data_IF_512236243087
#
_entry.id   IF_512236243087
#
_cell.length_a   1.000
_cell.length_b   1.000
_cell.length_c   1.000
_cell.angle_alpha   90.00
_cell.angle_beta   90.00
_cell.angle_gamma   90.00
#
_symmetry.space_group_name_H-M   'P 1'
#
loop_
_entity.id
_entity.type
_entity.pdbx_description
1 polymer ?
#
# COMPACT_ATOMS: atom_id res chain seq x y z
N UNK A 1 -14.55 2.23 23.33
CA UNK A 1 -13.63 2.43 21.81
C UNK A 1 -12.95 0.69 22.43
N UNK A 2 -12.73 -0.39 21.89
CA UNK A 2 -11.41 -1.17 21.84
C UNK A 2 -10.56 -0.37 21.97
N UNK A 3 -9.48 -0.94 22.83
CA UNK A 3 -8.25 0.06 23.45
C UNK A 3 -6.92 -0.34 22.35
N UNK A 4 -7.18 -1.69 21.65
CA UNK A 4 -6.32 -1.95 21.02
C UNK A 4 -7.26 -2.35 19.61
N UNK A 5 -6.08 -2.46 18.39
CA UNK A 5 -6.91 -3.24 17.48
C UNK A 5 -5.62 -4.15 16.49
N UNK A 6 -5.51 -5.31 16.31
CA UNK A 6 -4.57 -5.83 16.03
C UNK A 6 -4.97 -6.75 14.01
N UNK A 7 -3.97 -6.26 13.46
CA UNK A 7 -4.12 -6.50 11.83
C UNK A 7 -3.29 -7.95 11.45
N UNK A 8 -3.66 -8.22 11.13
CA UNK A 8 -2.35 -9.37 10.38
C UNK A 8 -2.57 -9.76 9.18
N UNK A 9 -1.59 -10.36 8.76
CA UNK A 9 -1.01 -10.17 7.18
C UNK A 9 -0.19 -11.39 6.82
N UNK A 10 -1.35 -12.30 6.22
CA UNK A 10 -0.56 -13.50 5.54
C UNK A 10 -0.22 -13.90 4.08
N UNK A 11 0.93 -14.34 3.76
CA UNK A 11 1.90 -14.43 3.29
C UNK A 11 2.46 -15.63 2.68
N UNK A 12 2.69 -16.38 1.19
CA UNK A 12 3.44 -17.24 0.79
C UNK A 12 4.67 -17.11 0.36
N UNK A 13 5.43 -17.76 0.46
CA UNK A 13 6.80 -17.82 0.35
C UNK A 13 7.08 -19.36 -0.59
N UNK A 14 7.41 -19.48 -2.02
CA UNK A 14 7.79 -20.40 -2.16
C UNK A 14 9.71 -20.61 -2.39
N UNK A 15 10.03 -21.23 -1.77
CA UNK A 15 11.18 -21.26 -1.46
C UNK A 15 12.09 -22.26 -1.69
N UNK A 16 12.65 -22.85 -3.21
CA UNK A 16 12.36 -24.03 -3.07
C UNK A 16 11.03 -24.82 -3.46
N UNK A 17 11.36 -26.05 -3.46
CA UNK A 17 10.33 -26.85 -3.86
C UNK A 17 9.63 -27.18 -2.21
N UNK A 18 9.70 -26.48 -0.84
CA UNK A 18 8.59 -26.48 0.33
C UNK A 18 8.07 -24.91 0.46
N UNK A 19 6.85 -24.48 0.15
CA UNK A 19 5.94 -23.37 0.24
C UNK A 19 6.17 -23.51 2.07
N UNK A 20 6.51 -22.40 2.33
CA UNK A 20 6.44 -22.08 3.60
C UNK A 20 5.16 -20.81 3.76
N UNK A 21 4.65 -20.70 4.46
CA UNK A 21 3.72 -20.01 4.79
C UNK A 21 3.47 -18.85 6.16
N UNK A 22 3.60 -17.31 6.11
CA UNK A 22 4.02 -16.88 7.09
C UNK A 22 3.01 -15.75 7.39
N UNK A 23 2.66 -15.50 9.03
CA UNK A 23 1.89 -14.52 9.21
C UNK A 23 2.33 -13.63 10.11
N UNK A 24 2.58 -12.24 9.67
CA UNK A 24 3.00 -11.22 10.46
C UNK A 24 1.22 -10.39 11.00
N UNK A 25 1.71 -10.18 12.61
CA UNK A 25 0.84 -10.00 13.11
C UNK A 25 0.89 -8.63 13.88
N UNK A 26 0.66 -6.99 13.50
CA UNK A 26 1.00 -5.80 14.39
C UNK A 26 -0.64 -5.60 15.43
N UNK A 27 -0.33 -5.31 16.42
CA UNK A 27 -1.29 -4.83 17.28
C UNK A 27 -0.64 -3.04 17.51
N UNK A 28 -2.46 -2.33 17.13
CA UNK A 28 -2.00 -1.08 16.72
C UNK A 28 -2.70 -0.62 18.62
N UNK A 29 -2.12 -0.16 19.95
CA UNK A 29 -2.45 0.58 21.03
C UNK A 29 -2.63 2.19 21.04
N UNK A 30 -3.12 2.86 22.24
CA UNK A 30 -2.63 4.02 23.22
C UNK A 30 -1.97 3.76 23.71
N UNK A 31 -0.72 5.20 23.63
CA UNK A 31 0.31 5.41 24.12
C UNK A 31 -0.36 7.12 24.40
N UNK A 32 -0.42 7.79 25.82
CA UNK A 32 -0.79 8.93 26.08
C UNK A 32 -1.56 9.71 25.06
N UNK A 33 -2.93 8.77 24.85
CA UNK A 33 -3.66 9.26 23.81
C UNK A 33 -3.33 9.05 22.43
N UNK A 34 -1.68 8.67 21.76
CA UNK A 34 -1.72 9.05 20.64
C UNK A 34 -1.81 7.26 20.05
N UNK A 35 -1.95 6.78 19.21
CA UNK A 35 -2.06 5.56 18.31
C UNK A 35 -0.33 5.05 18.07
N UNK A 36 -0.46 3.76 18.46
CA UNK A 36 1.38 3.56 17.92
C UNK A 36 1.03 1.64 18.32
N UNK A 37 2.31 1.12 17.40
CA UNK A 37 2.34 0.02 17.28
C UNK A 37 2.76 -0.54 19.16
N UNK A 38 1.77 -1.21 19.19
CA UNK A 38 2.30 -2.16 21.06
C UNK A 38 2.70 -3.17 21.13
N UNK A 39 2.56 -4.08 19.61
CA UNK A 39 2.93 -5.61 19.88
C UNK A 39 3.23 -6.12 18.61
N UNK A 40 4.30 -7.09 18.14
CA UNK A 40 4.81 -7.06 17.11
C UNK A 40 4.71 -8.36 17.01
N UNK A 41 4.74 -9.39 16.24
CA UNK A 41 4.47 -11.11 16.35
C UNK A 41 4.73 -11.73 14.86
N UNK A 42 5.85 -12.50 14.29
CA UNK A 42 5.95 -13.39 13.42
C UNK A 42 5.64 -14.95 13.93
N UNK A 43 4.88 -15.61 12.83
CA UNK A 43 4.30 -16.78 13.27
C UNK A 43 4.73 -17.60 11.57
N UNK A 44 5.23 -18.85 11.63
CA UNK A 44 4.91 -19.13 10.24
C UNK A 44 4.04 -20.67 10.54
N UNK A 45 3.90 -21.41 8.87
CA UNK A 45 3.58 -22.81 8.94
C UNK A 45 4.65 -22.94 7.94
N UNK A 46 4.74 -24.91 8.31
CA UNK A 46 5.52 -25.65 7.06
C UNK A 46 4.97 -26.37 6.84
N UNK A 47 5.04 -26.85 5.71
CA UNK A 47 4.17 -27.96 5.42
C UNK A 47 5.41 -29.11 5.05
N UNK A 48 4.54 -30.59 5.44
CA UNK A 48 5.68 -32.00 5.16
C UNK A 48 3.83 -32.74 4.08
N UNK A 49 4.39 -33.04 2.80
CA UNK A 49 3.90 -33.88 2.12
C UNK A 49 2.10 -33.37 1.89
N UNK A 50 2.45 -32.40 1.49
CA UNK A 50 1.28 -31.17 1.30
C UNK A 50 0.58 -30.75 2.92
N UNK A 51 0.70 -31.30 3.78
CA UNK A 51 -0.02 -30.90 5.11
C UNK A 51 0.38 -29.96 6.01
N UNK A 52 -0.63 -28.75 6.15
CA UNK A 52 0.13 -27.80 6.89
C UNK A 52 0.03 -28.28 8.10
N UNK A 53 1.41 -27.72 9.12
CA UNK A 53 2.22 -28.36 10.23
C UNK A 53 1.95 -27.15 11.23
N UNK A 54 1.75 -27.82 12.75
CA UNK A 54 1.21 -26.31 13.30
C UNK A 54 2.07 -25.50 13.33
N UNK A 55 1.20 -23.67 13.67
CA UNK A 55 1.92 -22.98 13.88
C UNK A 55 2.99 -22.73 14.67
N UNK A 56 4.20 -21.92 14.61
CA UNK A 56 5.35 -21.89 15.07
C UNK A 56 5.21 -20.32 15.37
N UNK A 57 5.57 -20.05 16.45
CA UNK A 57 5.82 -18.01 16.58
C UNK A 57 7.79 -18.03 16.51
N UNK A 58 7.56 -17.64 15.44
CA UNK A 58 9.32 -17.44 15.43
C UNK A 58 9.68 -15.71 15.83
N UNK A 59 8.93 -15.14 16.30
CA UNK A 59 9.01 -14.21 16.56
C UNK A 59 8.11 -13.09 17.16
N UNK A 60 8.01 -12.65 18.73
CA UNK A 60 6.93 -11.39 19.53
C UNK A 60 7.50 -11.26 20.35
N UNK A 61 7.34 -9.46 20.50
CA UNK A 61 7.50 -8.48 21.35
C UNK A 61 6.78 -7.52 21.57
N UNK A 62 6.26 -6.95 22.69
CA UNK A 62 5.65 -6.46 23.69
C UNK A 62 6.44 -5.16 23.79
N UNK A 63 6.11 -4.10 22.70
CA UNK A 63 7.15 -2.76 22.32
C UNK A 63 6.67 -1.87 23.21
N UNK A 64 5.50 -1.42 23.83
CA UNK A 64 5.29 -0.40 24.93
C UNK A 64 5.03 -1.02 26.30
N UNK A 65 4.87 -2.23 26.58
CA UNK A 65 4.97 -2.42 27.90
C UNK A 65 6.36 -2.87 28.44
N UNK A 66 6.43 -2.86 29.74
CA UNK A 66 7.74 -2.79 30.65
C UNK A 66 8.17 -4.25 30.50
N UNK A 67 7.39 -5.22 29.74
CA UNK A 67 8.47 -6.41 29.51
C UNK A 67 9.69 -6.68 28.42
N UNK A 68 10.54 -6.54 28.98
CA UNK A 68 11.46 -6.85 27.96
C UNK A 68 12.01 -7.94 27.24
N UNK A 69 11.41 -8.99 27.54
CA UNK A 69 11.62 -10.41 26.87
C UNK A 69 11.13 -10.39 25.31
N UNK A 70 11.66 -11.01 24.66
CA UNK A 70 11.50 -11.95 23.10
C UNK A 70 10.41 -12.92 23.22
N UNK A 71 10.08 -12.85 22.30
CA UNK A 71 9.66 -14.51 22.45
C UNK A 71 9.77 -15.35 21.09
N UNK A 72 9.95 -16.29 20.88
CA UNK A 72 10.00 -17.40 21.76
C UNK A 72 11.73 -17.25 23.19
N UNK A 73 11.23 -17.06 24.00
CA UNK A 73 12.35 -16.40 25.27
C UNK A 73 13.18 -17.13 25.57
N UNK A 74 13.77 -18.78 25.15
CA UNK A 74 14.88 -19.19 25.49
C UNK A 74 16.02 -19.04 24.27
N UNK A 75 15.32 -19.05 23.06
CA UNK A 75 15.97 -18.72 21.71
C UNK A 75 16.63 -17.19 21.79
N UNK A 76 15.87 -16.11 22.03
CA UNK A 76 16.12 -14.76 22.04
C UNK A 76 17.29 -14.04 23.58
N UNK A 77 16.43 -14.97 24.29
CA UNK A 77 17.52 -14.70 25.40
C UNK A 77 18.96 -15.86 25.23
N UNK A 78 19.41 -16.28 24.39
CA UNK A 78 20.17 -17.03 23.74
C UNK A 78 21.27 -16.13 23.07
N UNK A 79 20.41 -15.40 22.34
CA UNK A 79 21.16 -14.39 21.38
C UNK A 79 21.58 -13.41 22.21
N UNK A 80 20.92 -13.25 23.25
CA UNK A 80 21.01 -11.64 23.68
C UNK A 80 22.55 -11.84 24.47
N UNK A 81 22.44 -12.98 25.58
CA UNK A 81 23.40 -13.12 25.80
C UNK A 81 25.26 -13.35 25.18
N UNK A 82 24.91 -13.73 24.43
CA UNK A 82 25.93 -13.63 23.26
C UNK A 82 27.32 -12.49 23.64
N UNK A 83 26.63 -11.28 23.99
CA UNK A 83 27.13 -10.52 23.59
C UNK A 83 26.56 -8.95 24.07
N UNK A 84 27.40 -7.95 25.00
CA UNK A 84 27.06 -7.07 25.91
C UNK A 84 26.79 -6.08 24.18
N UNK A 85 27.17 -6.57 23.34
CA UNK A 85 26.39 -5.25 22.05
C UNK A 85 25.03 -5.96 21.70
N UNK A 86 24.89 -6.98 21.65
CA UNK A 86 23.45 -7.80 21.43
C UNK A 86 22.47 -7.14 22.59
N UNK A 87 22.76 -7.10 23.53
CA UNK A 87 22.05 -6.97 24.62
C UNK A 87 21.55 -5.00 24.16
N UNK A 88 22.66 -4.49 24.06
CA UNK A 88 22.02 -2.99 24.16
C UNK A 88 21.16 -2.40 22.19
N UNK A 89 21.88 -3.78 21.60
CA UNK A 89 21.09 -3.63 20.41
C UNK A 89 19.62 -3.98 20.65
N UNK A 90 19.60 -4.59 21.13
CA UNK A 90 17.94 -4.87 20.97
C UNK A 90 17.49 -4.35 22.13
N UNK A 91 18.10 -3.49 23.28
CA UNK A 91 17.19 -2.80 24.22
C UNK A 91 16.82 -1.39 23.25
N UNK A 92 18.35 -0.95 22.55
CA UNK A 92 17.86 0.19 22.13
C UNK A 92 17.02 0.33 20.92
N UNK A 93 16.38 -0.64 19.99
CA UNK A 93 15.39 -0.80 19.27
C UNK A 93 14.18 -1.17 19.72
N UNK A 94 14.03 -1.49 20.66
CA UNK A 94 12.68 -1.53 21.32
C UNK A 94 12.50 0.02 21.89
N UNK A 95 12.89 0.92 22.55
CA UNK A 95 13.08 1.74 23.06
C UNK A 95 12.97 2.81 22.07
N UNK A 96 13.99 2.56 20.92
CA UNK A 96 13.50 3.42 19.93
C UNK A 96 11.99 3.30 19.30
N UNK A 97 12.04 2.14 18.86
CA UNK A 97 10.61 1.79 18.05
C UNK A 97 9.16 2.49 19.53
N UNK A 98 9.54 2.13 20.43
CA UNK A 98 8.61 2.86 21.05
C UNK A 98 8.22 4.18 21.58
N UNK A 99 9.72 4.74 21.73
CA UNK A 99 9.90 6.51 21.29
C UNK A 99 9.03 6.43 19.96
N UNK A 100 9.39 6.25 18.97
CA UNK A 100 8.60 6.28 17.73
C UNK A 100 7.09 6.16 17.23
N UNK A 101 6.76 5.22 18.12
CA UNK A 101 5.55 4.64 18.03
C UNK A 101 5.45 3.91 16.61
N UNK A 102 6.37 3.03 16.56
CA UNK A 102 6.76 2.37 15.30
C UNK A 102 6.81 1.28 15.52
N UNK A 103 6.83 0.41 14.62
CA UNK A 103 7.27 -0.87 14.23
C UNK A 103 8.91 -1.11 14.62
N UNK A 104 8.82 -1.85 15.31
CA UNK A 104 10.48 -2.77 15.74
C UNK A 104 10.75 -3.48 14.84
N UNK A 105 10.29 -4.57 14.08
CA UNK A 105 10.63 -5.23 12.74
C UNK A 105 11.11 -4.09 11.64
N UNK A 106 10.29 -2.73 11.37
CA UNK A 106 10.54 -2.35 9.70
C UNK A 106 11.15 -0.86 10.70
N UNK A 107 11.81 -0.92 11.86
CA UNK A 107 12.80 0.15 12.09
C UNK A 107 14.20 0.19 11.31
N UNK A 108 15.06 1.06 11.27
CA UNK A 108 16.56 0.66 10.94
C UNK A 108 17.17 -0.36 12.25
N UNK A 109 17.10 0.34 13.13
CA UNK A 109 17.60 -0.50 14.44
C UNK A 109 16.88 -2.29 14.34
N UNK A 110 15.77 -2.22 14.26
CA UNK A 110 15.24 -3.39 14.29
C UNK A 110 15.91 -4.83 12.71
N UNK A 111 16.24 -3.70 11.52
CA UNK A 111 16.54 -4.00 10.42
C UNK A 111 18.14 -4.70 10.96
N UNK A 112 19.01 -3.81 11.45
CA UNK A 112 20.64 -4.47 11.88
C UNK A 112 20.38 -5.33 12.59
N UNK A 113 19.09 -5.78 13.72
CA UNK A 113 19.26 -6.96 14.32
C UNK A 113 18.56 -7.87 13.55
N UNK A 114 17.56 -7.70 12.82
CA UNK A 114 16.89 -9.36 12.16
C UNK A 114 17.45 -9.51 11.04
N UNK A 115 18.54 -9.09 9.91
CA UNK A 115 19.68 -8.87 8.73
C UNK A 115 20.12 -10.16 9.24
N UNK A 116 20.73 -10.10 10.96
CA UNK A 116 21.85 -10.88 11.43
C UNK A 116 21.86 -12.41 10.62
N UNK A 117 22.89 -13.52 10.09
CA UNK A 117 22.88 -14.58 10.07
C UNK A 117 22.69 -15.42 11.40
N UNK A 118 22.45 -15.21 12.11
CA UNK A 118 22.71 -16.23 13.75
C UNK A 118 21.24 -16.01 13.78
N UNK A 119 20.15 -15.28 13.10
CA UNK A 119 19.31 -15.24 13.66
C UNK A 119 18.09 -16.52 12.90
N UNK A 120 17.17 -17.20 13.52
CA UNK A 120 16.18 -18.40 12.49
C UNK A 120 16.29 -17.79 11.62
N UNK A 121 16.87 -18.69 10.42
CA UNK A 121 16.57 -18.37 8.88
C UNK A 121 15.21 -18.10 8.16
N UNK A 122 14.41 -18.81 9.52
CA UNK A 122 13.23 -18.57 8.67
C UNK A 122 12.24 -16.80 9.21
N UNK A 123 12.89 -16.67 10.51
CA UNK A 123 12.44 -15.08 10.59
C UNK A 123 12.77 -14.60 9.73
N UNK A 124 14.34 -14.42 9.11
CA UNK A 124 15.35 -13.48 8.65
C UNK A 124 14.47 -13.61 7.33
N UNK A 125 14.30 -14.91 6.85
CA UNK A 125 13.59 -14.55 5.36
C UNK A 125 12.52 -14.61 5.11
N UNK A 126 11.13 -14.75 6.26
CA UNK A 126 10.03 -13.76 6.29
C UNK A 126 9.81 -12.69 6.66
N UNK A 127 11.16 -11.65 6.70
CA UNK A 127 11.47 -10.52 7.01
C UNK A 127 11.92 -9.69 5.46
N UNK A 128 13.06 -10.30 5.20
CA UNK A 128 13.09 -10.06 3.66
C UNK A 128 12.06 -9.85 2.92
N UNK A 129 11.13 -11.12 2.74
CA UNK A 129 10.38 -11.27 2.12
C UNK A 129 8.76 -10.05 2.03
N UNK A 130 8.69 -10.10 3.88
CA UNK A 130 7.24 -8.88 4.02
C UNK A 130 7.92 -7.64 3.28
N UNK A 131 9.12 -6.91 3.45
CA UNK A 131 9.87 -6.12 3.07
C UNK A 131 9.91 -5.61 1.91
N UNK A 132 10.73 -6.56 1.16
CA UNK A 132 10.53 -7.20 -0.05
C UNK A 132 8.68 -6.74 -0.57
N UNK A 133 7.93 -7.58 -0.05
CA UNK A 133 6.80 -7.14 -0.90
C UNK A 133 5.86 -5.78 -0.23
N UNK A 134 6.29 -5.07 0.83
CA UNK A 134 6.42 -3.74 1.55
C UNK A 134 6.31 -2.63 0.68
N UNK A 135 7.65 -2.76 0.22
CA UNK A 135 8.64 -1.46 -0.51
C UNK A 135 8.61 -2.06 -1.80
N UNK A 136 8.02 -3.02 -2.46
CA UNK A 136 8.10 -3.44 -4.25
C UNK A 136 6.91 -3.36 -4.81
N UNK A 137 5.76 -4.36 -4.17
CA UNK A 137 4.79 -4.92 -4.35
C UNK A 137 3.55 -4.21 -4.16
N UNK A 138 3.61 -3.42 -2.84
CA UNK A 138 2.45 -2.76 -1.96
C UNK A 138 2.79 -1.03 -2.25
N UNK A 139 1.63 -0.87 -3.06
CA UNK A 139 1.17 0.68 -3.45
C UNK A 139 0.30 1.10 -2.47
N UNK A 140 0.07 1.85 -2.05
CA UNK A 140 -0.70 2.82 -1.06
C UNK A 140 -0.79 4.25 -1.41
N UNK A 141 -1.94 4.53 -1.94
CA UNK A 141 -2.48 6.01 -1.97
C UNK A 141 -3.26 6.16 -1.50
N UNK A 142 -3.24 7.50 -0.37
CA UNK A 142 -3.98 7.90 0.38
C UNK A 142 -4.93 9.12 -0.27
N UNK A 143 -5.94 9.19 1.29
CA UNK A 143 -6.45 10.84 1.00
C UNK A 143 -5.46 12.16 0.67
N UNK A 144 -4.62 12.13 1.56
CA UNK A 144 -3.37 13.70 1.77
C UNK A 144 -3.14 13.70 0.24
N UNK A 145 -2.59 12.55 -0.53
CA UNK A 145 -1.71 12.68 -1.23
C UNK A 145 -2.94 13.00 -2.70
N UNK A 146 -4.25 12.83 -2.34
CA UNK A 146 -5.54 13.35 -3.58
C UNK A 146 -5.57 14.35 -3.12
N UNK A 147 -5.54 14.94 -2.02
CA UNK A 147 -5.64 16.10 -0.98
C UNK A 147 -5.26 17.21 -2.25
N UNK A 148 -3.46 16.88 -2.54
CA UNK A 148 -2.61 17.65 -2.92
C UNK A 148 -2.65 17.43 -3.91
N UNK A 149 -2.91 16.46 -5.26
CA UNK A 149 -3.86 16.71 -6.43
C UNK A 149 -4.69 17.40 -6.65
N UNK A 150 -5.43 17.37 -5.96
CA UNK A 150 -6.46 18.27 -5.86
C UNK A 150 -6.33 19.47 -6.32
N UNK A 151 -5.62 20.29 -4.84
CA UNK A 151 -5.25 21.30 -4.98
C UNK A 151 -4.09 21.84 -6.34
N UNK A 152 -4.18 20.98 -7.06
CA UNK A 152 -3.01 21.35 -8.48
C UNK A 152 -1.54 21.48 -7.73
N UNK A 153 -0.98 20.84 -6.20
CA UNK A 153 0.09 21.49 -5.87
C UNK A 153 1.18 20.57 -6.22
N UNK A 154 1.03 18.91 -5.79
CA UNK A 154 1.97 17.76 -6.53
C UNK A 154 1.26 16.86 -7.15
N UNK A 155 1.91 16.10 -8.19
CA UNK A 155 1.62 14.88 -9.04
C UNK A 155 2.92 13.61 -8.34
N UNK A 156 2.55 12.82 -7.37
CA UNK A 156 3.00 11.90 -6.81
C UNK A 156 3.20 10.69 -8.02
N UNK A 157 4.01 10.42 -8.81
CA UNK A 157 4.21 9.62 -9.99
C UNK A 157 4.95 8.55 -9.33
N UNK A 158 4.48 6.87 -9.27
CA UNK A 158 5.10 5.77 -8.35
C UNK A 158 5.87 5.25 -9.14
N UNK A 159 7.17 4.58 -8.61
CA UNK A 159 8.40 3.96 -9.86
C UNK A 159 8.69 3.17 -8.96
N UNK A 160 9.04 1.95 -9.96
CA UNK A 160 10.15 0.85 -9.63
C UNK A 160 11.69 0.56 -10.42
N UNK A 161 12.55 1.11 -9.54
CA UNK A 161 13.78 0.37 -9.88
C UNK A 161 14.55 -0.48 -9.94
N UNK A 162 15.03 -1.27 -11.13
CA UNK A 162 15.59 -2.63 -10.61
C UNK A 162 16.82 -1.98 -11.22
N UNK A 163 17.93 -2.08 -10.39
CA UNK A 163 19.37 -2.23 -10.83
C UNK A 163 20.18 -3.74 -10.11
N UNK A 164 20.81 -3.54 -10.58
CA UNK A 164 21.79 -5.05 -10.70
C UNK A 164 21.96 -5.98 -9.18
N UNK A 165 21.95 -4.46 -8.39
CA UNK A 165 22.27 -5.58 -6.93
C UNK A 165 20.64 -4.25 -5.87
N UNK A 166 20.24 -3.57 -6.48
CA UNK A 166 19.61 -3.08 -5.65
C UNK A 166 18.21 -3.16 -6.09
N UNK A 167 17.04 -3.08 -6.17
CA UNK A 167 15.72 -2.98 -6.13
C UNK A 167 15.13 -1.67 -5.30
N UNK A 168 15.24 -0.38 -5.63
CA UNK A 168 14.37 0.81 -5.21
C UNK A 168 12.79 0.67 -5.57
N UNK A 169 12.08 1.31 -4.94
CA UNK A 169 10.35 2.10 -4.96
C UNK A 169 10.52 2.93 -4.25
N UNK A 170 9.54 4.37 -5.21
CA UNK A 170 9.22 5.44 -4.29
C UNK A 170 8.43 6.44 -5.09
N UNK A 171 7.97 7.34 -4.76
CA UNK A 171 7.02 8.23 -5.17
C UNK A 171 8.18 9.48 -6.22
N UNK A 172 7.71 9.73 -6.88
CA UNK A 172 8.39 10.66 -7.26
C UNK A 172 7.39 12.22 -7.58
N UNK A 173 7.72 13.06 -6.77
CA UNK A 173 6.72 14.26 -6.15
C UNK A 173 6.93 15.13 -7.72
N UNK A 174 6.42 15.65 -8.48
CA UNK A 174 6.46 16.70 -9.37
C UNK A 174 5.51 17.85 -8.78
N UNK A 175 5.67 19.55 -8.97
CA UNK A 175 5.12 20.42 -8.64
C UNK A 175 3.88 20.52 -10.05
N UNK A 176 3.01 21.05 -9.72
CA UNK A 176 1.78 21.12 -10.62
C UNK A 176 2.29 22.55 -10.81
N UNK A 177 2.32 23.50 -10.07
CA UNK A 177 2.75 25.25 -9.74
C UNK A 177 4.10 25.56 -10.13
N UNK A 178 5.08 25.12 -10.79
CA UNK A 178 6.22 25.64 -11.38
C UNK A 178 6.83 24.32 -11.61
N UNK A 179 7.98 24.45 -12.43
CA UNK A 179 9.08 23.78 -12.69
C UNK A 179 9.53 23.00 -11.62
N UNK A 180 9.64 21.53 -11.39
CA UNK A 180 10.52 21.06 -10.16
C UNK A 180 11.79 20.76 -10.93
N UNK A 181 13.10 21.02 -9.98
CA UNK A 181 14.42 20.66 -10.32
C UNK A 181 14.46 19.20 -9.12
N UNK A 182 15.18 18.11 -9.99
CA UNK A 182 15.15 17.27 -10.02
C UNK A 182 16.43 16.35 -9.94
N UNK A 183 17.01 15.54 -9.25
CA UNK A 183 18.42 15.02 -9.99
C UNK A 183 18.35 14.13 -11.02
N UNK A 184 19.41 14.32 -11.80
CA UNK A 184 19.71 13.39 -13.33
C UNK A 184 19.09 11.86 -13.23
N UNK A 185 19.21 11.34 -12.01
CA UNK A 185 19.04 10.26 -12.01
C UNK A 185 17.51 10.12 -11.26
N UNK A 186 16.94 10.89 -10.88
CA UNK A 186 15.17 10.74 -10.66
C UNK A 186 14.93 11.40 -12.19
N UNK A 187 15.56 12.04 -12.88
CA UNK A 187 14.77 12.63 -14.22
C UNK A 187 14.69 11.19 -15.00
N UNK A 188 15.94 10.74 -15.26
CA UNK A 188 16.03 8.91 -15.81
C UNK A 188 14.84 8.08 -15.49
N UNK A 189 14.52 8.36 -14.63
CA UNK A 189 13.63 6.93 -14.01
C UNK A 189 12.07 7.32 -14.10
N UNK A 190 12.10 9.01 -14.14
CA UNK A 190 10.72 9.51 -14.64
C UNK A 190 10.02 9.09 -15.94
N UNK A 191 11.55 9.68 -17.28
CA UNK A 191 11.48 9.54 -18.19
C UNK A 191 11.12 8.09 -18.48
N UNK A 192 11.51 6.97 -17.94
CA UNK A 192 11.33 5.56 -18.30
C UNK A 192 10.19 5.11 -17.57
N UNK A 193 9.48 5.34 -16.60
CA UNK A 193 8.33 5.73 -15.98
C UNK A 193 7.00 6.11 -16.89
N UNK A 194 7.31 7.42 -17.47
CA UNK A 194 5.76 8.32 -17.82
C UNK A 194 5.74 7.07 -19.53
N UNK A 195 6.33 6.40 -19.97
CA UNK A 195 6.10 5.64 -21.19
C UNK A 195 4.57 4.52 -21.09
N UNK A 196 5.32 3.57 -19.57
CA UNK A 196 4.23 2.49 -19.70
C UNK A 196 3.19 3.53 -19.13
N UNK A 197 3.14 4.87 -18.66
CA UNK A 197 1.72 5.36 -18.28
C UNK A 197 1.08 5.72 -19.58
N UNK A 198 1.69 6.19 -20.36
CA UNK A 198 1.15 6.80 -22.01
C UNK A 198 1.02 5.62 -22.49
N UNK A 199 0.80 4.76 -22.28
CA UNK A 199 0.60 3.28 -23.31
C UNK A 199 -0.70 2.88 -22.61
N UNK A 200 -1.59 3.11 -21.51
CA UNK A 200 -2.26 2.92 -20.96
C UNK A 200 -2.97 4.18 -20.74
N UNK A 201 -2.65 5.45 -20.70
CA UNK A 201 -3.63 6.54 -20.69
C UNK A 201 -4.35 6.71 -21.93
N UNK A 202 -3.67 6.41 -23.02
CA UNK A 202 -4.23 6.59 -24.42
C UNK A 202 -4.98 5.67 -24.19
N UNK A 203 -5.16 4.66 -23.65
CA UNK A 203 -6.61 4.07 -24.07
C UNK A 203 -8.02 4.25 -22.87
N UNK A 204 -7.69 4.62 -21.41
CA UNK A 204 -8.67 4.91 -20.45
C UNK A 204 -8.88 6.62 -20.64
N UNK A 205 -8.10 7.36 -21.52
CA UNK A 205 -8.54 9.03 -21.80
C UNK A 205 -7.86 9.12 -23.53
N UNK A 206 -8.51 9.15 -24.62
CA UNK A 206 -8.04 8.54 -25.58
C UNK A 206 -7.98 10.42 -26.22
N UNK A 207 -6.70 10.52 -26.48
CA UNK A 207 -6.12 12.00 -27.41
C UNK A 207 -5.08 12.72 -26.52
N UNK A 208 -5.03 12.23 -25.00
CA UNK A 208 -4.41 12.28 -23.74
C UNK A 208 -2.54 11.67 -24.00
N UNK A 209 -1.60 12.31 -24.12
CA UNK A 209 -0.67 12.03 -23.46
C UNK A 209 0.27 12.80 -22.45
N UNK A 210 1.05 11.98 -21.62
CA UNK A 210 1.94 12.90 -20.49
C UNK A 210 3.62 12.81 -21.44
N UNK A 211 3.76 14.64 -21.30
CA UNK A 211 5.33 14.36 -21.53
C UNK A 211 6.30 15.22 -20.14
N UNK A 212 7.52 15.17 -20.61
CA UNK A 212 8.30 15.66 -19.68
C UNK A 212 8.89 16.92 -20.22
N UNK A 213 8.49 18.52 -20.44
CA UNK A 213 9.13 19.33 -20.62
C UNK A 213 10.51 19.39 -19.94
N UNK A 214 11.34 19.12 -20.66
CA UNK A 214 12.92 19.73 -20.13
C UNK A 214 13.57 20.95 -20.11
N UNK A 215 13.65 21.83 -19.33
CA UNK A 215 14.15 23.31 -19.15
C UNK A 215 16.04 23.17 -19.57
N UNK A 216 16.55 22.53 -19.30
CA UNK A 216 17.67 22.19 -18.97
C UNK A 216 18.46 21.57 -17.86
N UNK A 217 19.56 21.93 -17.58
CA UNK A 217 20.55 21.37 -16.43
C UNK A 217 20.79 22.91 -15.71
N UNK A 218 20.28 22.20 -14.21
CA UNK A 218 20.94 23.25 -12.81
C UNK A 218 21.21 22.90 -12.04
N UNK A 219 22.18 23.59 -11.20
CA UNK A 219 22.42 23.02 -10.30
C UNK A 219 21.39 22.97 -9.02
N UNK A 220 21.74 22.03 -8.24
CA UNK A 220 20.48 21.92 -6.81
C UNK A 220 21.65 22.88 -6.03
N UNK A 221 20.87 22.37 -5.19
CA UNK A 221 21.47 23.38 -3.47
C UNK A 221 22.56 22.88 -2.81
N UNK A 222 22.52 21.15 -3.23
CA UNK A 222 23.69 20.83 -2.46
C UNK A 222 24.96 20.10 -3.49
N UNK A 223 25.09 21.14 -4.73
CA UNK A 223 25.76 21.20 -5.80
C UNK A 223 25.60 20.35 -6.93
N UNK A 224 24.94 19.10 -6.47
CA UNK A 224 24.61 18.62 -7.54
C UNK A 224 24.18 18.59 -8.78
N UNK A 225 24.54 17.90 -9.57
CA UNK A 225 23.63 18.20 -11.16
C UNK A 225 21.96 18.12 -11.42
N UNK A 226 21.09 18.64 -11.33
CA UNK A 226 19.64 18.56 -11.53
C UNK A 226 19.31 18.89 -12.97
N UNK A 227 17.93 18.31 -13.46
CA UNK A 227 17.11 18.56 -14.29
C UNK A 227 16.18 19.43 -14.21
N UNK A 228 15.79 20.64 -14.72
CA UNK A 228 14.73 21.14 -14.49
C UNK A 228 13.53 20.69 -15.54
N UNK A 229 12.41 20.45 -14.80
CA UNK A 229 11.62 19.78 -15.96
C UNK A 229 9.85 20.23 -15.44
N UNK A 230 9.11 20.11 -16.22
CA UNK A 230 7.58 20.57 -15.95
C UNK A 230 6.77 19.28 -16.79
N UNK A 231 5.83 18.98 -16.25
CA UNK A 231 5.15 17.96 -16.64
C UNK A 231 3.79 18.31 -17.65
N UNK A 232 3.78 18.17 -18.93
CA UNK A 232 3.13 18.39 -20.20
C UNK A 232 1.90 17.49 -20.51
N UNK A 233 0.68 18.01 -20.67
CA UNK A 233 -0.23 16.66 -21.47
C UNK A 233 0.08 17.27 -22.96
N UNK A 234 -0.27 16.39 -23.82
CA UNK A 234 -0.19 17.02 -25.29
C UNK A 234 -1.58 16.04 -25.87
N UNK A 235 -2.38 16.91 -26.46
CA UNK A 235 -3.72 16.57 -27.22
C UNK A 235 -3.50 17.24 -28.52
N UNK A 236 -4.04 16.71 -29.45
CA UNK A 236 -3.72 16.33 -31.13
C UNK A 236 -2.46 17.87 -31.03
N UNK A 237 -1.12 17.57 -30.84
CA UNK A 237 -0.10 18.34 -30.58
C UNK A 237 0.10 19.51 -30.59
N UNK A 238 -1.03 19.86 -29.41
CA UNK A 238 -1.46 20.99 -28.79
C UNK A 238 -0.38 20.57 -27.14
N UNK A 239 0.75 21.00 -26.59
CA UNK A 239 1.79 21.18 -25.18
C UNK A 239 0.76 22.26 -24.70
N UNK A 240 0.29 21.55 -23.38
CA UNK A 240 -0.31 22.34 -22.23
C UNK A 240 0.17 21.70 -20.90
N UNK A 241 0.56 22.48 -19.90
CA UNK A 241 1.06 22.50 -18.58
C UNK A 241 -0.30 21.48 -17.97
N UNK A 242 0.65 20.57 -17.27
CA UNK A 242 -0.61 19.27 -16.99
C UNK A 242 -1.34 19.73 -15.58
N UNK A 243 -1.33 20.61 -15.56
CA UNK A 243 -2.02 21.79 -14.18
C UNK A 243 -3.15 22.06 -15.12
N UNK A 244 -3.19 22.14 -16.33
CA UNK A 244 -4.64 22.82 -16.89
C UNK A 244 -5.76 21.55 -17.05
N UNK A 245 -5.20 20.85 -17.13
CA UNK A 245 -5.99 19.07 -16.87
C UNK A 245 -7.29 19.11 -15.61
N UNK A 246 -7.93 18.34 -15.90
CA UNK A 246 -8.83 18.31 -14.64
C UNK A 246 -8.39 17.19 -13.36
N UNK A 247 -8.40 17.65 -12.83
CA UNK A 247 -8.22 16.68 -10.65
C UNK A 247 -8.25 15.10 -11.24
N UNK A 248 -9.65 15.05 -12.05
CA UNK A 248 -9.44 13.51 -12.25
C UNK A 248 -8.37 13.19 -12.90
N UNK A 249 -7.99 13.52 -14.06
CA UNK A 249 -6.90 13.05 -15.28
C UNK A 249 -5.78 13.15 -14.58
N UNK A 250 -5.41 14.11 -13.45
CA UNK A 250 -3.98 14.59 -12.72
C UNK A 250 -4.13 12.77 -12.45
N UNK A 251 -5.02 12.86 -11.39
CA UNK A 251 -5.04 11.49 -10.39
C UNK A 251 -4.78 9.95 -10.98
N UNK A 252 -5.63 10.01 -12.05
CA UNK A 252 -5.27 8.60 -13.25
C UNK A 252 -3.86 8.74 -13.15
N UNK A 253 -3.52 9.87 -13.96
CA UNK A 253 -2.29 9.60 -14.41
C UNK A 253 -0.88 9.23 -13.18
N UNK A 254 -1.13 9.98 -11.87
CA UNK A 254 -1.01 9.71 -10.35
C UNK A 254 -0.68 8.10 -10.30
N UNK A 255 -1.78 6.93 -10.61
CA UNK A 255 -2.31 6.02 -10.33
C UNK A 255 -1.36 4.84 -11.49
N UNK A 256 -1.33 5.34 -12.58
CA UNK A 256 -1.52 4.48 -13.62
C UNK A 256 0.13 3.59 -13.65
N UNK A 257 1.07 4.43 -13.34
CA UNK A 257 1.86 3.17 -12.87
C UNK A 257 1.78 1.81 -12.01
N UNK A 258 1.35 2.10 -11.22
CA UNK A 258 0.56 1.14 -9.83
C UNK A 258 -0.37 0.57 -9.99
N UNK A 259 -1.27 0.71 -11.13
CA UNK A 259 -2.15 0.40 -12.08
C UNK A 259 -2.05 -0.78 -13.04
N UNK A 260 -0.78 -0.18 -13.79
CA UNK A 260 0.10 -0.94 -15.04
C UNK A 260 0.67 -2.05 -14.03
N UNK A 261 1.52 -1.89 -12.83
CA UNK A 261 2.17 -2.84 -12.05
C UNK A 261 0.93 -4.05 -11.34
N UNK A 262 -0.59 -3.75 -10.88
CA UNK A 262 -1.55 -4.33 -10.29
C UNK A 262 -1.77 -5.43 -11.81
N UNK A 263 -2.14 -4.77 -13.04
CA UNK A 263 -2.73 -5.49 -13.91
C UNK A 263 -1.54 -6.52 -14.71
N UNK A 264 -0.51 -6.20 -14.46
CA UNK A 264 0.54 -7.16 -15.26
C UNK A 264 1.33 -8.46 -13.94
N UNK A 265 1.17 -7.88 -12.45
CA UNK A 265 1.73 -8.45 -11.86
C UNK A 265 1.03 -9.33 -10.75
N UNK A 266 0.80 -10.25 -10.41
CA UNK A 266 -0.19 -11.21 -9.31
C UNK A 266 0.07 -10.90 -8.20
N UNK A 267 2.01 -10.50 -8.09
CA UNK A 267 1.87 -9.83 -6.55
C UNK A 267 2.09 -8.57 -6.19
N UNK A 268 1.10 -7.99 -6.99
CA UNK A 268 1.33 -6.56 -6.49
C UNK A 268 -0.22 -6.57 -6.39
N UNK A 269 -0.11 -6.09 -4.80
CA UNK A 269 -0.95 -5.12 -4.38
C UNK A 269 -1.32 -3.69 -4.37
N UNK A 270 -2.24 -3.06 -4.59
CA UNK A 270 -2.87 -2.13 -4.43
C UNK A 270 -3.83 -1.35 -3.76
N UNK A 271 -3.40 -0.68 -2.63
CA UNK A 271 -4.68 -0.03 -2.07
C UNK A 271 -4.83 1.80 -2.45
N UNK A 272 -5.91 1.89 -2.81
CA UNK A 272 -6.29 3.60 -3.34
C UNK A 272 -7.98 3.61 -2.03
N UNK A 273 -7.57 4.97 -1.34
CA UNK A 273 -8.65 5.55 -0.65
C UNK A 273 -9.31 6.37 -1.44
N UNK A 274 -10.52 6.35 -1.33
CA UNK A 274 -11.27 6.97 -2.57
C UNK A 274 -11.29 7.11 -3.89
N UNK A 275 -11.04 6.43 -4.44
CA UNK A 275 -10.40 5.86 -6.02
C UNK A 275 -11.99 6.90 -6.78
N UNK A 276 -12.89 6.93 -6.09
CA UNK A 276 -13.78 7.37 -7.23
C UNK A 276 -13.55 9.23 -6.46
N UNK A 277 -13.03 9.67 -5.61
CA UNK A 277 -12.90 10.73 -5.79
C UNK A 277 -12.33 12.01 -6.84
N UNK A 278 -13.42 12.71 -7.88
CA UNK A 278 -12.86 13.50 -8.78
C UNK A 278 -12.38 12.73 -9.80
N UNK A 279 -12.74 11.39 -10.18
CA UNK A 279 -12.56 10.64 -11.12
C UNK A 279 -14.03 10.43 -12.23
N UNK A 280 -14.36 10.62 -13.25
CA UNK A 280 -15.47 10.96 -14.14
C UNK A 280 -15.87 9.67 -13.89
N UNK A 281 -17.41 9.30 -13.65
CA UNK A 281 -18.02 8.20 -12.96
C UNK A 281 -17.75 6.73 -14.08
N UNK A 282 -17.79 7.46 -15.38
CA UNK A 282 -17.76 5.96 -16.69
C UNK A 282 -16.91 5.80 -16.70
N UNK A 283 -15.31 6.90 -16.45
CA UNK A 283 -14.31 6.19 -16.18
C UNK A 283 -13.73 5.29 -15.48
N UNK A 284 -14.45 5.41 -14.64
CA UNK A 284 -13.56 4.78 -13.47
C UNK A 284 -14.32 3.76 -13.26
N UNK A 285 -15.81 3.37 -13.60
CA UNK A 285 -16.57 2.08 -14.38
C UNK A 285 -15.69 1.26 -15.55
N UNK A 286 -15.31 1.84 -16.28
CA UNK A 286 -14.24 1.24 -17.34
C UNK A 286 -12.99 0.56 -17.24
N UNK A 287 -12.18 1.24 -16.35
CA UNK A 287 -10.66 0.99 -15.51
C UNK A 287 -11.94 -0.26 -14.46
N UNK A 288 -12.77 -0.16 -14.11
CA UNK A 288 -11.99 -1.09 -12.83
C UNK A 288 -13.04 -2.63 -14.02
N UNK A 289 -13.54 -2.19 -14.66
CA UNK A 289 -14.20 -3.58 -15.75
C UNK A 289 -13.02 -4.11 -16.20
N UNK A 290 -12.01 -3.51 -16.27
CA UNK A 290 -10.51 -3.83 -17.30
C UNK A 290 -10.06 -4.44 -16.36
N UNK A 291 -9.89 -4.33 -15.12
CA UNK A 291 -9.52 -4.62 -14.02
C UNK A 291 -10.04 -6.06 -13.29
N UNK A 292 -10.87 -6.00 -13.17
CA UNK A 292 -11.60 -7.20 -12.75
C UNK A 292 -11.74 -8.34 -13.52
N UNK A 293 -11.65 -8.06 -15.14
CA UNK A 293 -11.46 -9.29 -16.18
C UNK A 293 -10.21 -9.74 -16.27
N UNK A 294 -9.39 -8.38 -16.32
CA UNK A 294 -7.86 -9.17 -17.23
C UNK A 294 -6.50 -8.63 -15.81
N UNK A 295 -7.40 -8.21 -14.57
CA UNK A 295 -5.76 -7.57 -13.91
C UNK A 295 -5.80 -9.15 -13.27
N UNK A 296 -4.15 -9.08 -12.75
CA UNK A 296 -3.74 -10.06 -12.11
C UNK A 296 -2.96 -9.71 -11.20
N UNK A 297 -2.74 -8.86 -10.53
CA UNK A 297 -2.48 -8.23 -8.78
C UNK A 297 -3.98 -8.17 -8.27
N UNK A 298 -3.78 -7.82 -6.59
CA UNK A 298 -4.86 -7.35 -6.28
C UNK A 298 -5.23 -5.57 -5.82
N UNK A 299 -6.57 -5.09 -6.47
CA UNK A 299 -7.20 -3.83 -6.42
C UNK A 299 -7.94 -3.97 -4.81
N UNK A 300 -7.53 -2.97 -3.85
CA UNK A 300 -8.25 -2.87 -2.73
C UNK A 300 -8.56 -1.21 -2.56
N UNK A 301 -9.86 -0.72 -2.83
CA UNK A 301 -9.98 0.58 -2.51
C UNK A 301 -11.77 0.98 -2.10
N UNK A 302 -11.56 2.06 -1.08
CA UNK A 302 -12.75 2.74 -0.73
C UNK A 302 -13.65 3.72 -1.77
N UNK A 303 -14.68 3.54 -2.02
CA UNK A 303 -15.43 4.74 -2.65
C UNK A 303 -17.04 4.87 -2.05
N UNK A 304 -17.10 6.08 -2.59
CA UNK A 304 -18.94 6.45 -2.27
C UNK A 304 -19.63 6.16 -3.50
N UNK A 305 -19.13 6.42 -4.64
CA UNK A 305 -20.02 6.53 -5.74
C UNK A 305 -20.51 4.96 -5.87
N UNK A 306 -21.98 4.64 -6.40
CA UNK A 306 -22.77 3.81 -6.24
C UNK A 306 -22.53 2.89 -7.63
N UNK A 307 -22.01 3.80 -8.57
CA UNK A 307 -22.16 3.12 -10.12
C UNK A 307 -20.68 1.45 -9.54
N UNK A 308 -19.97 1.91 -9.01
CA UNK A 308 -19.04 0.58 -9.09
C UNK A 308 -19.80 -0.68 -8.62
N UNK A 309 -21.05 -0.53 -7.74
CA UNK A 309 -21.81 -1.81 -7.45
C UNK A 309 -22.55 -2.09 -8.99
N UNK A 310 -22.47 -1.70 -9.82
CA UNK A 310 -22.87 -2.11 -11.49
C UNK A 310 -21.98 -3.28 -12.17
N UNK A 311 -20.84 -2.29 -11.33
CA UNK A 311 -19.38 -2.77 -12.71
C UNK A 311 -18.94 -3.80 -11.65
N UNK A 312 -18.51 -4.09 -10.72
CA UNK A 312 -17.77 -5.01 -10.04
C UNK A 312 -19.30 -6.02 -9.33
N UNK A 313 -18.59 -7.56 -9.43
CA UNK A 313 -19.15 -8.70 -8.92
C UNK A 313 -19.16 -8.40 -7.65
N UNK A 314 -20.55 -9.00 -6.83
CA UNK A 314 -20.68 -9.00 -5.62
C UNK A 314 -20.16 -9.44 -4.59
N UNK A 315 -18.75 -10.36 -4.55
CA UNK A 315 -18.18 -11.27 -4.12
C UNK A 315 -17.14 -10.21 -3.89
N UNK A 316 -16.67 -9.43 -4.32
CA UNK A 316 -15.46 -7.92 -4.68
C UNK A 316 -16.27 -6.95 -3.29
N UNK A 317 -17.32 -6.83 -3.06
CA UNK A 317 -17.67 -5.14 -2.19
C UNK A 317 -17.77 -6.48 -0.94
N UNK A 318 -17.38 -5.23 0.02
CA UNK A 318 -17.95 -5.15 1.47
C UNK A 318 -18.19 -3.53 2.00
N UNK A 319 -19.49 -3.29 2.62
CA UNK A 319 -20.24 -2.25 2.92
C UNK A 319 -19.34 -2.12 4.77
N UNK A 320 -19.52 -1.36 4.96
CA UNK A 320 -19.37 -0.66 6.13
C UNK A 320 -21.04 -0.29 7.08
N UNK A 321 -20.34 -0.88 7.95
CA UNK A 321 -21.72 -0.13 9.21
C UNK A 321 -21.48 0.05 10.78
N UNK A 322 -23.04 0.83 10.89
CA UNK A 322 -22.69 1.92 11.64
C UNK A 322 -22.16 0.94 13.31
N UNK A 323 -22.44 -0.83 13.44
CA UNK A 323 -22.25 -1.65 13.97
C UNK A 323 -20.35 -1.70 14.71
N UNK A 324 -20.31 -0.70 16.19
CA UNK A 324 -18.68 -1.33 16.49
C UNK A 324 -18.17 -2.47 16.17
N UNK A 325 -18.65 -3.40 16.70
CA UNK A 325 -18.62 -4.67 16.46
C UNK A 325 -18.36 -5.82 15.03
N UNK A 326 -18.79 -5.35 13.89
CA UNK A 326 -19.72 -5.76 13.34
C UNK A 326 -19.08 -4.89 12.00
N UNK A 327 -17.87 -4.01 12.18
CA UNK A 327 -17.45 -2.87 10.83
C UNK A 327 -17.81 -3.21 9.54
N UNK A 328 -17.58 -4.15 8.50
CA UNK A 328 -17.48 -5.12 7.57
C UNK A 328 -18.57 -5.84 7.50
N UNK A 329 -19.70 -5.72 6.39
CA UNK A 329 -20.60 -6.74 6.02
C UNK A 329 -21.00 -6.71 4.52
N UNK A 330 -20.75 -8.08 4.21
CA UNK A 330 -21.48 -8.23 2.68
C UNK A 330 -23.06 -9.00 2.43
N UNK A 331 -23.38 -7.83 1.71
CA UNK A 331 -24.70 -7.90 1.22
C UNK A 331 -25.41 -9.63 1.69
N UNK A 332 -26.60 -9.42 2.31
CA UNK A 332 -26.86 -11.24 2.50
C UNK A 332 -28.44 -10.93 1.40
N UNK A 333 -28.82 -12.34 0.65
CA UNK A 333 -29.75 -12.54 -0.16
C UNK A 333 -29.54 -11.72 -1.59
N UNK A 334 -28.32 -11.96 -2.03
CA UNK A 334 -27.70 -11.26 -3.25
C UNK A 334 -28.02 -12.53 -4.58
N UNK A 335 -29.40 -12.53 -5.39
CA UNK A 335 -29.37 -13.17 -6.34
C UNK A 335 -28.26 -12.93 -7.28
N UNK A 336 -28.42 -13.62 -8.48
CA UNK A 336 -27.44 -12.99 -9.67
C UNK A 336 -27.70 -12.26 -10.41
N UNK A 337 -29.29 -12.24 -10.58
CA UNK A 337 -29.85 -11.57 -11.05
C UNK A 337 -30.33 -10.06 -10.60
N UNK A 338 -29.97 -9.74 -9.25
CA UNK A 338 -30.46 -8.86 -8.59
C UNK A 338 -29.11 -7.52 -9.07
N UNK A 339 -29.57 -6.39 -9.12
CA UNK A 339 -28.81 -5.18 -9.29
C UNK A 339 -28.07 -4.78 -7.59
N UNK A 340 -26.90 -4.86 -7.16
CA UNK A 340 -26.18 -4.65 -6.08
C UNK A 340 -26.75 -3.21 -5.23
N UNK A 341 -26.46 -2.09 -6.37
CA UNK A 341 -27.06 -0.80 -6.14
C UNK A 341 -28.45 -0.79 -5.87
N UNK A 342 -29.31 -1.37 -6.60
CA UNK A 342 -31.03 -0.91 -6.03
C UNK A 342 -30.85 -2.08 -4.36
N UNK A 343 -30.38 -3.04 -4.30
CA UNK A 343 -30.35 -3.77 -2.91
C UNK A 343 -29.87 -2.94 -2.05
N UNK A 344 -28.50 -2.46 -2.43
CA UNK A 344 -27.88 -1.46 -0.83
C UNK A 344 -28.71 -0.41 -0.66
N UNK A 345 -29.06 0.12 -1.85
CA UNK A 345 -30.23 1.32 -1.15
C UNK A 345 -31.85 1.20 -0.87
N UNK A 346 -32.29 -0.51 -0.88
CA UNK A 346 -32.93 -0.81 -0.58
C UNK A 346 -32.92 -1.34 1.13
N UNK A 347 -31.97 -1.47 1.26
CA UNK A 347 -31.12 -1.53 2.55
C UNK A 347 -30.98 -0.76 3.65
N UNK A 348 -30.81 0.60 2.84
CA UNK A 348 -30.65 1.95 3.37
C UNK A 348 -32.08 2.29 4.07
N UNK A 349 -32.93 2.04 3.00
CA UNK A 349 -34.36 2.90 3.05
C UNK A 349 -35.28 1.81 4.40
N UNK A 350 -35.28 0.65 4.01
CA UNK A 350 -35.82 -0.28 5.01
C UNK A 350 -35.65 -1.23 5.67
N UNK A 351 -34.11 -1.18 5.83
CA UNK A 351 -33.62 -2.35 6.63
C UNK A 351 -32.91 -3.54 6.39
N UNK A 352 -33.10 -5.03 6.14
CA UNK A 352 -33.09 -6.12 6.33
C UNK A 352 -31.79 -6.99 5.70
N UNK A 353 -31.16 -6.54 6.57
CA UNK A 353 -29.86 -6.85 6.44
C UNK A 353 -29.28 -6.82 7.90
N UNK A 354 -28.64 -8.11 8.45
CA UNK A 354 -27.95 -8.51 9.82
C UNK A 354 -27.22 -6.98 10.48
N UNK A 355 -26.68 -6.53 9.88
CA UNK A 355 -26.39 -4.66 10.34
C UNK A 355 -26.99 -3.98 9.38
N UNK A 356 -27.34 -2.51 10.43
CA UNK A 356 -27.38 -1.48 9.70
C UNK A 356 -26.34 -0.55 9.07
N UNK A 357 -26.98 -0.56 8.29
CA UNK A 357 -25.69 0.09 7.22
C UNK A 357 -25.90 1.55 7.36
N UNK A 358 -26.49 2.36 7.74
CA UNK A 358 -26.93 3.73 8.31
C UNK A 358 -28.04 3.82 9.82
N UNK A 359 -27.32 4.59 10.38
CA UNK A 359 -28.31 5.13 11.45
C UNK A 359 -29.27 5.81 10.87
N UNK A 360 -30.54 5.97 10.63
CA UNK A 360 -31.69 7.03 10.57
C UNK A 360 -31.34 7.58 11.61
N UNK A 361 -31.01 9.07 11.32
CA UNK A 361 -31.45 10.07 12.97
C UNK A 361 -32.78 10.88 12.82
N UNK A 362 -33.92 10.15 13.33
CA UNK A 362 -34.90 10.65 13.67
C UNK A 362 -35.42 12.18 14.47
#
# INVERSE_FOLDING_TARGET
GADCASVSILFFIQSGDIPLEFEYTYTLGRKDDICCVSAEKIAYYSYKEDVRQRRKTAFQCDIIGDDNRFYPVRKYEKYIKQSEKNLVDFAVAKKMAAANRSSLLFSKEGYVIFSKDYLDDKVSLGLKALRYYMSMKLFVITNREIGAINMQMLVPISFTQQDMQHINTGKILVSLQRTSLIPVRIYQVLTRTIEPINQVLTVLVPGIRVEIEDHGRQLMDDGAEGRKIELVSVRNDVRIPLRCESAGVIKIISMLNALVAMYNDKSVGLIVDELDSGVFEYLLGNLLEIIEKHGKGQLLFTSHNLRILETVSKESVLFTTTNPRHRYIRLTNVKETNNVRDMYLRSLSIGGQKEPLCEIVD
#
